data_IF_123032252146
#
_entry.id   IF_123032252146
#
_cell.length_a   1.000
_cell.length_b   1.000
_cell.length_c   1.000
_cell.angle_alpha   90.00
_cell.angle_beta   90.00
_cell.angle_gamma   90.00
#
_symmetry.space_group_name_H-M   'P 1'
#
loop_
_entity.id
_entity.type
_entity.pdbx_description
1 polymer ?
#
# COMPACT_ATOMS: atom_id res chain seq x y z
N UNK A 1 -9.31 4.91 20.61
CA UNK A 1 -8.82 3.41 21.45
C UNK A 1 -9.72 2.44 22.04
N UNK A 2 -11.21 2.57 21.81
CA UNK A 2 -12.13 1.92 22.03
C UNK A 2 -12.37 0.78 20.87
N UNK A 3 -12.09 0.89 19.58
CA UNK A 3 -12.18 -0.14 18.63
C UNK A 3 -10.94 -0.88 18.52
N UNK A 4 -9.65 -0.08 18.77
CA UNK A 4 -7.98 -0.94 18.35
C UNK A 4 -8.18 -2.07 19.39
N UNK A 5 -9.39 -1.79 20.57
CA UNK A 5 -9.07 -3.19 21.76
C UNK A 5 -9.66 -4.40 21.36
N UNK A 6 -10.54 -4.63 20.53
CA UNK A 6 -11.23 -5.36 19.65
C UNK A 6 -10.85 -5.82 19.20
N UNK A 7 -10.87 -7.45 18.84
CA UNK A 7 -10.33 -8.72 17.95
C UNK A 7 -10.65 -8.46 16.92
N UNK A 8 -11.23 -7.99 16.27
CA UNK A 8 -11.81 -7.51 15.11
C UNK A 8 -11.77 -6.50 14.29
N UNK A 9 -11.08 -5.72 14.87
CA UNK A 9 -10.18 -4.43 14.27
C UNK A 9 -8.70 -4.80 13.40
N UNK A 10 -9.10 -4.73 12.67
CA UNK A 10 -7.40 -5.20 12.13
C UNK A 10 -5.94 -3.73 11.99
N UNK A 11 -6.92 -2.89 12.10
CA UNK A 11 -5.95 -1.62 12.41
C UNK A 11 -6.64 0.15 12.23
N UNK A 12 -5.59 0.94 11.60
CA UNK A 12 -6.60 1.88 11.29
C UNK A 12 -5.78 2.51 9.83
N UNK A 13 -7.39 3.13 8.99
CA UNK A 13 -6.94 3.63 8.10
C UNK A 13 -6.74 5.10 7.25
N UNK A 14 -5.74 5.67 6.93
CA UNK A 14 -6.31 7.15 7.03
C UNK A 14 -5.56 7.52 5.36
N UNK A 15 -6.16 8.51 5.05
CA UNK A 15 -6.15 9.68 3.71
C UNK A 15 -5.87 10.82 4.14
N UNK A 16 -4.43 10.84 3.83
CA UNK A 16 -3.91 12.08 3.88
C UNK A 16 -4.46 13.29 2.93
N UNK A 17 -4.26 12.83 1.90
CA UNK A 17 -4.41 13.43 0.41
C UNK A 17 -5.85 14.27 0.59
N UNK A 18 -6.46 13.60 1.03
CA UNK A 18 -7.88 13.87 1.01
C UNK A 18 -8.81 14.57 2.17
N UNK A 19 -8.27 14.39 3.22
CA UNK A 19 -8.03 15.11 4.48
C UNK A 19 -7.21 16.55 4.35
N UNK A 20 -6.18 16.73 3.55
CA UNK A 20 -5.37 17.48 3.17
C UNK A 20 -4.80 18.10 4.15
N UNK A 21 -4.52 16.97 5.22
CA UNK A 21 -3.57 16.51 6.02
C UNK A 21 -2.13 15.95 6.38
N UNK A 22 -0.97 16.53 6.71
CA UNK A 22 0.30 15.95 6.61
C UNK A 22 -0.06 14.74 7.33
N UNK A 23 1.41 13.42 7.24
CA UNK A 23 0.88 12.41 8.24
C UNK A 23 1.66 13.08 9.64
N UNK A 24 2.70 13.97 9.11
CA UNK A 24 3.79 14.34 10.15
C UNK A 24 2.71 15.39 11.58
N UNK A 25 1.34 15.79 10.99
CA UNK A 25 0.79 16.63 11.92
C UNK A 25 0.53 15.92 12.76
N UNK A 26 0.73 17.01 14.20
CA UNK A 26 0.90 16.59 15.61
C UNK A 26 -1.07 15.63 15.13
N UNK A 27 -1.96 16.02 15.22
CA UNK A 27 -3.07 15.42 15.48
C UNK A 27 -2.87 13.53 15.26
N UNK A 28 -2.19 13.18 13.89
CA UNK A 28 -1.62 12.08 14.15
C UNK A 28 -1.08 10.99 15.12
N UNK A 29 -0.22 11.87 15.74
CA UNK A 29 0.86 11.05 16.89
C UNK A 29 -0.16 10.35 17.60
N UNK A 30 -1.24 10.48 18.43
CA UNK A 30 -1.85 9.80 19.64
C UNK A 30 -2.57 8.49 18.12
N UNK A 31 -2.44 8.51 17.21
CA UNK A 31 -3.24 7.22 16.51
C UNK A 31 -1.88 6.52 16.73
N UNK A 32 -0.60 6.87 15.79
CA UNK A 32 0.64 6.04 15.54
C UNK A 32 1.13 5.31 17.09
N UNK A 33 0.87 6.44 18.42
CA UNK A 33 1.09 5.61 19.30
C UNK A 33 -0.19 4.38 20.30
N UNK A 34 -1.05 4.86 19.49
CA UNK A 34 -2.12 3.56 19.85
C UNK A 34 -1.57 2.85 19.05
N UNK A 35 -1.57 2.46 17.89
CA UNK A 35 -1.62 1.42 17.11
C UNK A 35 -0.30 0.48 17.44
N UNK A 36 0.59 1.48 17.75
CA UNK A 36 1.85 0.55 18.30
C UNK A 36 1.41 -0.20 19.44
N UNK A 37 1.08 0.50 20.48
CA UNK A 37 0.77 -0.12 21.77
C UNK A 37 -0.08 -1.34 21.77
N UNK A 38 -1.40 -1.65 20.59
CA UNK A 38 -2.03 -2.33 20.27
C UNK A 38 -1.70 -3.53 19.37
N UNK A 39 -0.55 -2.91 19.08
CA UNK A 39 0.24 -4.06 17.78
C UNK A 39 -0.71 -4.13 16.32
N UNK A 40 -1.28 -2.59 16.38
CA UNK A 40 -1.78 -2.95 15.22
C UNK A 40 -1.38 -1.92 14.24
N UNK A 41 -1.40 -2.21 12.47
CA UNK A 41 -1.02 -1.45 11.37
C UNK A 41 -1.92 -0.01 11.50
N UNK A 42 -1.04 0.76 10.81
CA UNK A 42 -1.73 1.89 9.82
C UNK A 42 -1.57 1.80 8.67
N UNK A 43 -2.34 1.64 7.73
CA UNK A 43 -2.92 1.19 6.67
C UNK A 43 -2.65 2.95 6.06
N UNK A 44 -2.09 3.40 5.33
CA UNK A 44 -2.31 4.56 4.63
C UNK A 44 -2.51 5.01 3.26
N UNK A 45 -3.66 5.40 2.49
CA UNK A 45 -3.57 5.75 0.75
C UNK A 45 -2.41 6.97 0.83
N UNK A 46 -1.82 5.90 -0.76
CA UNK A 46 -0.65 6.95 -1.29
C UNK A 46 -1.59 6.03 -2.52
N UNK A 47 -0.22 7.30 -3.17
CA UNK A 47 -0.56 7.47 -4.79
C UNK A 47 -1.73 8.54 -5.67
N UNK A 48 -2.14 7.81 -6.18
CA UNK A 48 -3.45 8.80 -7.33
C UNK A 48 -4.53 9.11 -6.03
N UNK A 49 -5.06 10.31 -6.21
CA UNK A 49 -6.20 10.49 -5.53
C UNK A 49 -7.57 10.17 -6.69
N UNK A 50 -8.84 9.80 -6.08
CA UNK A 50 -9.68 9.77 -6.82
C UNK A 50 -10.63 11.14 -7.26
N UNK A 51 -10.57 12.02 -6.64
CA UNK A 51 -10.86 13.02 -6.30
C UNK A 51 -9.78 14.46 -6.69
N UNK A 52 -10.39 14.91 -7.55
CA UNK A 52 -9.54 16.46 -8.03
C UNK A 52 -9.06 17.30 -7.20
N UNK A 53 -10.04 17.45 -5.77
CA UNK A 53 -9.78 18.31 -4.46
C UNK A 53 -9.02 17.60 -3.68
N UNK A 54 -8.27 16.64 -3.51
CA UNK A 54 -7.46 15.66 -2.89
C UNK A 54 -5.94 16.36 -3.24
N UNK A 55 -5.55 16.48 -2.07
CA UNK A 55 -3.59 17.00 -2.78
C UNK A 55 -2.66 15.77 -2.51
N UNK A 56 -2.12 15.20 -3.90
CA UNK A 56 -1.26 14.11 -3.87
C UNK A 56 0.29 14.36 -3.09
N UNK A 57 0.43 15.56 -2.59
CA UNK A 57 1.74 15.71 -2.29
C UNK A 57 1.81 15.01 -0.35
N UNK A 58 0.35 15.12 -0.35
CA UNK A 58 0.39 13.70 1.05
C UNK A 58 0.44 12.77 0.64
N UNK A 59 0.18 12.23 -0.77
CA UNK A 59 -0.31 11.01 -1.28
C UNK A 59 1.35 10.31 -1.26
N UNK A 60 2.34 11.14 -1.43
CA UNK A 60 3.61 10.72 -1.94
C UNK A 60 4.15 9.57 -0.94
N UNK A 61 4.84 8.52 -1.77
CA UNK A 61 5.55 7.73 -0.40
C UNK A 61 6.51 8.17 0.38
N UNK A 62 7.29 9.69 -0.01
CA UNK A 62 8.74 10.28 0.85
C UNK A 62 7.78 10.64 2.18
N UNK A 63 6.60 11.12 1.58
CA UNK A 63 5.81 11.40 3.59
C UNK A 63 5.50 10.37 4.58
N UNK A 64 5.75 9.12 3.66
CA UNK A 64 5.11 8.28 4.74
C UNK A 64 6.80 7.83 5.03
N UNK A 65 8.14 8.08 4.15
CA UNK A 65 9.49 7.54 5.13
C UNK A 65 9.58 8.31 6.34
N UNK A 66 9.29 9.71 5.99
CA UNK A 66 9.64 10.66 7.34
C UNK A 66 8.83 9.65 8.77
N UNK A 67 7.28 9.71 8.65
CA UNK A 67 6.91 9.09 9.61
C UNK A 67 7.46 7.92 10.21
N UNK A 68 7.63 7.02 9.51
CA UNK A 68 7.98 5.99 9.77
C UNK A 68 9.02 6.11 10.30
N UNK A 69 10.15 6.60 9.96
CA UNK A 69 11.90 6.55 10.73
C UNK A 69 10.88 7.18 12.06
N UNK A 70 10.39 8.34 12.21
CA UNK A 70 10.06 9.06 13.67
C UNK A 70 9.58 7.90 14.23
N UNK A 71 8.65 7.01 13.72
CA UNK A 71 7.68 6.11 14.66
C UNK A 71 8.37 4.60 14.67
N UNK A 72 9.17 4.15 14.83
CA UNK A 72 9.89 2.67 14.53
C UNK A 72 8.61 1.42 15.12
N UNK A 73 8.45 2.00 15.92
CA UNK A 73 7.24 0.83 16.87
C UNK A 73 6.14 1.21 16.31
N UNK A 74 5.61 1.55 14.85
CA UNK A 74 4.14 1.31 14.50
C UNK A 74 4.52 0.79 13.48
N UNK A 75 3.71 -0.47 12.71
CA UNK A 75 3.81 -0.58 11.77
C UNK A 75 2.92 -0.08 10.86
N UNK A 76 3.29 0.18 9.07
CA UNK A 76 2.98 0.67 8.48
C UNK A 76 2.44 0.33 7.06
N UNK A 77 1.28 0.29 6.75
CA UNK A 77 1.15 -0.16 5.19
C UNK A 77 0.63 0.58 4.30
N UNK A 78 1.60 1.13 3.56
CA UNK A 78 1.65 1.75 2.13
C UNK A 78 0.49 1.01 1.23
N UNK A 79 -0.72 1.92 0.67
CA UNK A 79 -1.90 1.58 0.19
C UNK A 79 -1.38 1.40 -1.55
N UNK A 80 -1.77 0.87 -1.95
CA UNK A 80 -1.70 0.83 -3.79
C UNK A 80 0.36 0.63 -4.41
N UNK A 81 1.17 0.36 -3.45
CA UNK A 81 2.06 0.31 -3.55
C UNK A 81 2.28 1.64 -4.05
N UNK A 82 1.97 2.88 -3.77
CA UNK A 82 2.50 4.15 -3.68
C UNK A 82 1.71 4.89 -5.31
N UNK A 83 1.27 3.69 -6.34
CA UNK A 83 0.90 3.65 -7.44
C UNK A 83 0.50 5.03 -7.65
N UNK A 84 1.08 6.20 -8.80
CA UNK A 84 1.67 5.80 -9.87
C UNK A 84 3.38 6.36 -9.67
N UNK A 85 3.56 6.01 -8.12
CA UNK A 85 5.03 6.45 -7.52
C UNK A 85 6.18 5.63 -7.44
N UNK A 86 5.94 5.02 -7.88
CA UNK A 86 6.43 3.57 -7.88
C UNK A 86 8.06 3.18 -7.45
N UNK A 87 8.93 4.76 -8.19
CA UNK A 87 10.17 3.82 -7.38
C UNK A 87 10.47 5.01 -5.88
N UNK A 88 9.46 6.18 -5.71
CA UNK A 88 9.72 6.26 -4.06
C UNK A 88 8.70 5.19 -3.35
N UNK A 89 7.95 4.63 -4.01
CA UNK A 89 7.34 3.53 -3.18
C UNK A 89 8.55 2.50 -2.81
N UNK A 90 9.47 1.90 -3.75
CA UNK A 90 10.04 0.97 -3.44
C UNK A 90 11.26 1.15 -2.40
N UNK A 91 11.83 2.64 -2.80
CA UNK A 91 12.61 3.06 -1.63
C UNK A 91 12.47 3.02 -0.41
N UNK A 92 11.08 3.38 -0.34
CA UNK A 92 10.45 3.79 1.43
C UNK A 92 10.73 2.31 1.77
N UNK A 93 9.59 1.16 1.19
CA UNK A 93 9.41 0.03 1.69
C UNK A 93 10.77 -0.90 2.25
N UNK A 94 11.82 -0.53 1.16
CA UNK A 94 12.82 -1.82 1.16
C UNK A 94 13.72 -0.43 2.61
N UNK A 95 13.91 1.06 2.70
CA UNK A 95 14.44 1.40 3.69
C UNK A 95 14.07 1.48 5.04
N UNK A 96 12.52 0.89 4.69
CA UNK A 96 11.89 1.19 6.45
C UNK A 96 11.67 0.17 6.84
N UNK A 97 11.76 -0.65 8.22
CA UNK A 97 11.61 -2.18 8.47
C UNK A 97 10.00 -2.43 8.79
N UNK A 98 10.06 -0.75 9.18
CA UNK A 98 8.21 -0.87 9.74
C UNK A 98 7.14 -0.40 8.36
N UNK A 99 7.52 -0.77 7.15
CA UNK A 99 6.68 -0.34 6.29
C UNK A 99 6.85 -1.47 5.26
N UNK A 100 5.30 -2.01 5.63
CA UNK A 100 4.66 -3.08 4.37
C UNK A 100 4.01 -2.08 3.20
N UNK A 101 3.69 -3.28 2.04
CA UNK A 101 3.12 -2.50 1.19
C UNK A 101 1.97 -3.83 0.75
N UNK A 102 0.80 -3.05 0.23
CA UNK A 102 -0.53 -3.45 -0.17
C UNK A 102 -0.19 -3.23 -2.09
N UNK A 103 -0.47 -4.26 -2.59
CA UNK A 103 -1.14 -4.34 -4.23
C UNK A 103 -2.15 -3.89 -4.58
N UNK A 104 -3.01 -3.35 -3.76
CA UNK A 104 -4.54 -3.15 -4.12
C UNK A 104 -4.83 -1.96 -5.10
N UNK A 105 -5.46 -1.60 -5.65
CA UNK A 105 -6.29 -0.59 -6.63
C UNK A 105 -5.12 -0.50 -7.88
N UNK A 106 -4.43 -1.56 -8.43
CA UNK A 106 -3.25 -1.02 -9.55
C UNK A 106 -4.39 -1.35 -10.43
N UNK A 107 -5.17 -2.06 -10.53
CA UNK A 107 -6.61 -2.06 -11.90
C UNK A 107 -7.63 -1.47 -11.21
N UNK A 108 -8.69 -1.53 -11.99
CA UNK A 108 -10.17 -0.95 -12.14
C UNK A 108 -11.14 -1.51 -13.01
N UNK A 109 -12.08 -1.87 -12.66
CA UNK A 109 -12.90 -2.73 -13.52
C UNK A 109 -12.99 -3.79 -13.64
N UNK A 110 -13.71 -4.13 -15.08
CA UNK A 110 -13.77 -5.41 -15.98
C UNK A 110 -12.73 -5.40 -16.87
N UNK A 111 -11.43 -6.22 -17.06
CA UNK A 111 -10.19 -6.35 -18.13
C UNK A 111 -9.97 -7.31 -18.73
N UNK A 112 -10.00 -7.49 -19.72
CA UNK A 112 -9.31 -8.31 -20.69
C UNK A 112 -7.87 -8.61 -19.96
N UNK A 113 -7.37 -9.49 -19.35
CA UNK A 113 -5.51 -9.22 -19.27
C UNK A 113 -5.02 -9.24 -19.84
N UNK A 114 -5.36 -10.79 -20.79
CA UNK A 114 -4.17 -10.26 -22.33
C UNK A 114 -3.97 -8.77 -22.96
N UNK A 115 -4.93 -8.48 -23.23
CA UNK A 115 -4.94 -7.20 -23.75
C UNK A 115 -4.37 -6.10 -22.93
N UNK A 116 -4.75 -5.71 -21.95
CA UNK A 116 -3.85 -5.11 -20.26
C UNK A 116 -2.89 -5.13 -20.61
N UNK A 117 -2.17 -6.92 -20.25
CA UNK A 117 -1.02 -6.62 -20.56
C UNK A 117 -0.02 -6.13 -21.69
N UNK A 118 -0.85 -6.47 -23.13
CA UNK A 118 0.20 -5.94 -24.66
C UNK A 118 0.06 -4.68 -23.85
N UNK A 119 -0.94 -3.49 -23.75
CA UNK A 119 -1.55 -1.98 -23.85
C UNK A 119 -1.09 -1.64 -23.20
N UNK A 120 -0.63 -2.37 -21.82
CA UNK A 120 0.36 -1.45 -20.39
C UNK A 120 1.21 -2.55 -20.30
N UNK A 121 2.00 -2.76 -21.50
CA UNK A 121 3.29 -3.22 -21.37
C UNK A 121 4.41 -2.37 -20.77
N UNK A 122 4.77 -1.08 -20.71
CA UNK A 122 5.58 -0.13 -20.38
C UNK A 122 5.27 -0.20 -18.59
N UNK A 123 3.56 -0.15 -18.02
CA UNK A 123 3.85 0.22 -16.80
C UNK A 123 3.84 -0.94 -16.00
N UNK A 124 3.43 -2.09 -16.64
CA UNK A 124 3.35 -3.71 -15.78
C UNK A 124 5.21 -3.90 -15.97
N UNK A 125 5.63 -3.49 -17.09
CA UNK A 125 6.96 -3.86 -16.59
C UNK A 125 7.95 -2.81 -15.62
N UNK A 126 7.50 -1.66 -15.20
CA UNK A 126 7.94 -0.59 -14.44
C UNK A 126 7.35 -1.13 -12.65
N UNK A 127 6.39 -1.66 -13.01
CA UNK A 127 5.60 -2.16 -11.60
C UNK A 127 6.50 -2.94 -10.86
N UNK A 128 6.88 -4.31 -12.15
CA UNK A 128 7.44 -5.67 -11.86
C UNK A 128 9.21 -5.07 -11.72
N UNK A 129 9.81 -4.21 -12.36
CA UNK A 129 10.90 -3.71 -11.99
C UNK A 129 11.36 -3.31 -10.94
N UNK A 130 10.49 -2.23 -9.81
CA UNK A 130 10.41 -2.13 -8.93
C UNK A 130 10.11 -3.18 -7.82
N UNK A 131 8.88 -3.71 -8.05
CA UNK A 131 8.99 -4.86 -7.22
C UNK A 131 10.24 -5.72 -6.58
N UNK A 132 10.39 -6.19 -8.17
CA UNK A 132 11.36 -7.18 -7.75
C UNK A 132 12.74 -6.73 -7.26
N UNK A 133 13.71 -5.08 -7.94
CA UNK A 133 14.68 -4.67 -7.39
C UNK A 133 15.04 -4.70 -6.22
N UNK A 134 13.75 -4.46 -5.23
CA UNK A 134 13.81 -4.30 -3.63
C UNK A 134 13.78 -6.04 -3.00
N UNK A 135 13.65 -6.74 -4.02
CA UNK A 135 13.19 -8.22 -2.98
C UNK A 135 13.06 -8.32 -1.61
N UNK A 136 11.86 -7.26 -1.27
CA UNK A 136 10.94 -7.41 -0.24
C UNK A 136 10.06 -8.41 -0.08
N UNK A 137 9.48 -9.29 -0.29
CA UNK A 137 8.47 -10.16 -0.98
C UNK A 137 7.98 -10.27 0.89
N UNK A 138 8.43 -10.59 1.21
CA UNK A 138 8.01 -10.04 2.96
C UNK A 138 7.26 -9.07 3.59
N UNK A 139 7.30 -8.12 2.43
CA UNK A 139 6.90 -6.97 3.25
C UNK A 139 5.83 -6.40 2.12
N UNK A 140 5.36 -7.40 1.01
CA UNK A 140 4.54 -7.37 -0.08
C UNK A 140 3.11 -7.93 -0.21
N UNK A 141 1.93 -7.01 0.75
CA UNK A 141 0.89 -7.92 0.39
C UNK A 141 -0.39 -7.80 -0.35
N UNK A 142 -1.30 -9.29 -0.50
CA UNK A 142 -2.11 -8.91 -1.61
C UNK A 142 -3.51 -7.93 -1.22
N UNK A 143 -4.14 -7.44 -2.25
CA UNK A 143 -5.08 -6.48 -1.57
C UNK A 143 -5.68 -6.07 -2.78
N UNK A 144 -7.40 -5.91 -2.69
CA UNK A 144 -8.25 -5.43 -4.32
C UNK A 144 -8.51 -3.87 -4.37
N UNK A 145 -8.63 -3.58 -3.40
CA UNK A 145 -9.74 -2.55 -2.99
C UNK A 145 -10.75 -2.63 -3.98
N UNK A 146 -11.70 -3.68 -3.20
CA UNK A 146 -12.84 -3.74 -3.95
C UNK A 146 -14.00 -2.86 -2.90
N UNK A 147 -14.91 -2.28 -3.78
CA UNK A 147 -15.93 -2.87 -5.06
C UNK A 147 -15.37 -2.32 -6.63
N UNK A 148 -14.18 -1.66 -6.34
CA UNK A 148 -13.69 -0.82 -7.66
C UNK A 148 -13.22 -1.93 -8.86
N UNK A 149 -12.79 -3.28 -8.47
CA UNK A 149 -12.35 -4.39 -9.02
C UNK A 149 -12.95 -5.45 -9.49
N UNK A 150 -13.25 -6.38 -10.63
CA UNK A 150 -13.26 -7.72 -10.56
C UNK A 150 -12.46 -8.47 -9.74
N UNK A 151 -12.64 -9.21 -8.69
CA UNK A 151 -11.83 -10.10 -7.83
C UNK A 151 -11.17 -11.49 -8.52
N UNK A 152 -11.90 -11.90 -9.48
CA UNK A 152 -11.45 -12.84 -10.45
C UNK A 152 -10.45 -12.25 -11.02
N UNK A 153 -10.45 -11.52 -11.72
CA UNK A 153 -9.52 -10.67 -12.68
C UNK A 153 -8.02 -10.00 -12.16
N UNK A 154 -8.68 -9.59 -10.96
CA UNK A 154 -7.51 -8.82 -10.29
C UNK A 154 -6.70 -10.08 -9.53
N UNK A 155 -7.22 -11.27 -9.19
CA UNK A 155 -6.06 -12.29 -8.55
C UNK A 155 -5.32 -12.31 -9.92
N UNK A 156 -5.57 -12.89 -11.34
CA UNK A 156 -5.06 -13.24 -12.17
C UNK A 156 -4.10 -12.17 -12.64
N UNK A 157 -4.16 -10.79 -12.34
CA UNK A 157 -3.42 -9.74 -12.83
C UNK A 157 -2.15 -9.71 -11.85
N UNK A 158 -2.74 -9.63 -10.29
CA UNK A 158 -1.45 -10.16 -9.31
C UNK A 158 -0.89 -10.75 -9.15
N UNK A 159 -1.22 -12.43 -9.98
CA UNK A 159 -0.30 -13.64 -9.94
C UNK A 159 0.47 -13.76 -10.96
N UNK A 160 0.03 -12.51 -12.25
CA UNK A 160 0.83 -12.57 -12.93
C UNK A 160 2.24 -11.27 -12.94
N UNK A 161 1.93 -10.73 -11.79
CA UNK A 161 3.17 -9.75 -11.37
C UNK A 161 4.11 -10.15 -10.73
N UNK A 162 3.74 -11.13 -9.56
CA UNK A 162 4.36 -11.68 -8.53
C UNK A 162 4.91 -13.06 -9.14
N UNK A 163 6.50 -13.04 -8.80
CA UNK A 163 6.56 -14.63 -8.89
C UNK A 163 6.07 -15.47 -8.19
N UNK A 164 5.79 -16.88 -8.38
CA UNK A 164 4.95 -18.20 -8.61
C UNK A 164 5.48 -18.13 -6.76
N UNK A 165 6.69 -18.24 -6.61
CA UNK A 165 7.59 -18.54 -5.40
C UNK A 165 7.40 -17.61 -4.39
N UNK A 166 6.61 -16.92 -4.38
CA UNK A 166 6.42 -15.48 -3.66
C UNK A 166 4.66 -15.56 -3.80
N UNK A 167 3.90 -16.37 -4.27
CA UNK A 167 2.35 -16.24 -3.90
C UNK A 167 2.34 -16.26 -2.82
N UNK A 168 2.33 -17.80 -2.02
CA UNK A 168 2.26 -17.62 0.16
C UNK A 168 2.31 -16.92 0.61
N UNK A 169 3.57 -16.08 0.37
CA UNK A 169 3.50 -15.19 1.27
C UNK A 169 2.67 -13.71 0.89
N UNK A 170 2.49 -13.25 0.01
CA UNK A 170 1.78 -11.79 -0.86
C UNK A 170 0.65 -12.15 -0.69
N UNK A 171 -0.23 -13.15 -1.18
CA UNK A 171 -1.70 -13.71 -0.74
C UNK A 171 -2.18 -14.07 0.74
N UNK A 172 -1.31 -14.63 1.62
CA UNK A 172 -1.64 -14.84 2.89
C UNK A 172 -0.69 -14.76 4.08
N UNK A 173 0.54 -14.73 3.76
CA UNK A 173 1.33 -14.89 5.21
C UNK A 173 1.61 -13.58 5.69
N UNK A 174 1.60 -12.60 4.54
CA UNK A 174 2.15 -11.06 5.15
C UNK A 174 0.90 -10.14 5.46
N UNK A 175 -0.24 -10.63 5.61
CA UNK A 175 -1.31 -9.65 5.88
C UNK A 175 -2.00 -9.75 7.33
#
# INVERSE_FOLDING_TARGET
EAHLRRDNCCGVKLYPGYNKIALSDPMYQPIYRLAARYGKPVAVHMGLTAFSRAHLKYCHPLVLDEVAADHPDTQFVMCHFGNPFLEAAAAVVEKNPNVAADLSGLLEGRVDLDAYFREQAGYVFLLRTWLTAIQCWDKVMFGTDWPIVNLGEYIGFIRRLVPETHWEPVFFDNA
#
